data_IF_628912484381
#
_entry.id   IF_628912484381
#
_cell.length_a   1.000
_cell.length_b   1.000
_cell.length_c   1.000
_cell.angle_alpha   90.00
_cell.angle_beta   90.00
_cell.angle_gamma   90.00
#
_symmetry.space_group_name_H-M   'P 1'
#
loop_
_entity.id
_entity.type
_entity.pdbx_description
1 polymer ?
#
# COMPACT_ATOMS: atom_id res chain seq x y z
N UNK A 1 -12.21 7.00 1.15
CA UNK A 1 -11.50 6.35 2.28
C UNK A 1 -10.86 7.44 3.11
N UNK A 2 -11.30 7.39 4.45
CA UNK A 2 -10.16 8.14 5.65
C UNK A 2 -9.65 6.78 7.07
N UNK A 3 -8.62 7.27 7.19
CA UNK A 3 -7.99 6.09 7.83
C UNK A 3 -8.54 5.39 9.42
N UNK A 4 -9.66 6.12 9.65
CA UNK A 4 -10.55 4.74 10.69
C UNK A 4 -11.53 3.85 10.13
N UNK A 5 -12.02 4.41 8.78
CA UNK A 5 -12.31 3.68 7.70
C UNK A 5 -11.52 2.28 7.26
N UNK A 6 -10.57 2.48 7.53
CA UNK A 6 -9.83 1.12 6.96
C UNK A 6 -8.98 0.77 7.77
N UNK A 7 -8.59 1.39 8.87
CA UNK A 7 -8.39 0.49 10.33
C UNK A 7 -9.52 -0.45 10.79
N UNK A 8 -10.99 0.19 10.72
CA UNK A 8 -12.18 -0.49 11.02
C UNK A 8 -12.28 -1.68 10.41
N UNK A 9 -12.62 -2.26 8.79
CA UNK A 9 -12.07 -2.89 7.74
C UNK A 9 -11.09 -4.02 8.06
N UNK A 10 -9.78 -3.40 8.36
CA UNK A 10 -8.36 -4.17 8.42
C UNK A 10 -9.04 -4.56 9.72
N UNK A 11 -9.24 -4.06 10.65
CA UNK A 11 -9.46 -5.04 12.09
C UNK A 11 -10.81 -6.40 11.90
N UNK A 12 -11.97 -5.97 11.05
CA UNK A 12 -13.14 -7.08 10.45
C UNK A 12 -11.92 -7.89 10.15
N UNK A 13 -11.39 -7.77 9.12
CA UNK A 13 -10.81 -8.94 8.40
C UNK A 13 -9.29 -9.45 8.88
N UNK A 14 -9.12 -9.32 10.23
CA UNK A 14 -7.70 -10.07 11.08
C UNK A 14 -6.56 -8.97 9.86
N UNK A 15 -6.65 -8.31 9.62
CA UNK A 15 -5.04 -7.63 8.71
C UNK A 15 -4.13 -6.87 9.60
N UNK A 16 -2.85 -7.35 10.00
CA UNK A 16 -1.97 -6.63 10.63
C UNK A 16 -1.08 -6.31 9.88
N UNK A 17 -0.66 -4.91 9.83
CA UNK A 17 1.07 -4.67 9.30
C UNK A 17 1.68 -3.88 10.01
N UNK A 18 1.86 -3.84 11.16
CA UNK A 18 2.43 -4.40 12.40
C UNK A 18 2.42 -5.33 13.26
N UNK A 19 3.45 -5.30 13.82
CA UNK A 19 3.71 -7.15 14.59
C UNK A 19 4.64 -7.95 14.50
N UNK A 20 5.03 -8.88 15.12
CA UNK A 20 5.67 -10.57 14.47
C UNK A 20 5.43 -11.25 14.21
N UNK A 21 5.48 -10.87 12.20
CA UNK A 21 5.00 -11.69 11.29
C UNK A 21 5.98 -11.34 9.88
N UNK A 22 6.37 -12.69 10.12
CA UNK A 22 7.06 -12.54 8.39
C UNK A 22 6.70 -11.19 7.28
N UNK A 23 8.15 -10.57 7.11
CA UNK A 23 7.82 -9.35 5.70
C UNK A 23 6.66 -10.00 4.53
N UNK A 24 6.91 -11.21 4.15
CA UNK A 24 5.99 -11.90 3.41
C UNK A 24 4.20 -11.98 4.01
N UNK A 25 4.01 -12.27 5.04
CA UNK A 25 2.51 -12.01 5.87
C UNK A 25 2.27 -10.46 5.93
N UNK A 26 3.36 -9.63 6.45
CA UNK A 26 3.28 -8.16 6.50
C UNK A 26 2.85 -7.60 4.44
N UNK A 27 3.40 -7.88 3.86
CA UNK A 27 3.39 -7.67 2.67
C UNK A 27 2.00 -8.05 2.01
N UNK A 28 1.63 -8.69 2.24
CA UNK A 28 0.45 -9.91 1.76
C UNK A 28 -0.63 -8.80 2.55
N UNK A 29 -1.23 -8.47 3.73
CA UNK A 29 -1.83 -8.00 4.74
C UNK A 29 -1.81 -6.37 4.14
N UNK A 30 -0.57 -5.58 3.48
CA UNK A 30 -0.45 -4.21 3.21
C UNK A 30 -1.59 -4.12 1.63
N UNK A 31 -0.95 -5.11 1.19
CA UNK A 31 -1.49 -5.63 -0.46
C UNK A 31 -3.43 -5.46 -0.51
N UNK A 32 -3.47 -5.72 1.02
CA UNK A 32 -4.67 -6.29 0.94
C UNK A 32 -5.51 -5.06 1.15
N UNK A 33 -5.00 -4.45 2.54
CA UNK A 33 -5.39 -2.93 2.67
C UNK A 33 -5.40 -2.17 1.54
N UNK A 34 -3.90 -1.96 0.83
CA UNK A 34 -4.21 -1.36 -0.33
C UNK A 34 -5.59 -0.94 -1.39
N UNK A 35 -6.19 -2.70 -1.46
CA UNK A 35 -7.30 -2.65 -2.26
C UNK A 35 -8.59 -2.24 -1.46
N UNK A 36 -8.04 -1.88 -0.01
CA UNK A 36 -9.83 -1.41 0.16
C UNK A 36 -9.40 -0.29 0.27
N UNK A 37 -8.24 0.54 0.27
CA UNK A 37 -8.41 2.19 0.03
C UNK A 37 -8.35 2.15 -1.22
N UNK A 38 -7.72 1.92 -2.16
CA UNK A 38 -8.12 1.98 -3.54
C UNK A 38 -8.46 0.61 -4.10
N UNK A 39 -10.22 0.95 -4.48
CA UNK A 39 -10.24 -0.61 -4.86
C UNK A 39 -9.85 -0.77 -6.58
N UNK A 40 -9.03 -1.75 -6.78
CA UNK A 40 -9.09 -1.71 -8.55
C UNK A 40 -10.19 -1.61 -9.27
N UNK A 41 -10.00 -1.04 -9.97
CA UNK A 41 -11.24 -1.14 -11.53
C UNK A 41 -10.68 -1.77 -12.35
N UNK A 42 -9.68 -2.09 -12.78
CA UNK A 42 -8.73 -3.22 -14.04
C UNK A 42 -8.05 -3.93 -13.63
N UNK A 43 -8.13 -4.68 -14.15
CA UNK A 43 -6.80 -6.15 -14.26
C UNK A 43 -5.27 -5.38 -13.89
N UNK A 44 -5.32 -4.42 -15.03
CA UNK A 44 -3.90 -3.37 -14.71
C UNK A 44 -3.81 -2.86 -12.97
N UNK A 45 -4.79 -2.73 -12.87
CA UNK A 45 -4.65 -1.74 -11.58
C UNK A 45 -4.35 -2.65 -10.25
N UNK A 46 -4.96 -4.21 -10.44
CA UNK A 46 -4.49 -5.64 -9.42
C UNK A 46 -3.49 -5.57 -9.87
N UNK A 47 -2.48 -5.57 -10.95
CA UNK A 47 -1.46 -6.43 -11.24
C UNK A 47 -0.41 -4.84 -10.90
N UNK A 48 -0.66 -3.68 -11.03
CA UNK A 48 0.31 -3.02 -10.21
C UNK A 48 -0.21 -2.84 -8.58
N UNK A 49 -0.95 -3.36 -7.70
CA UNK A 49 -0.50 -3.21 -6.65
C UNK A 49 0.25 -4.44 -6.20
N UNK A 50 0.41 -5.56 -7.22
CA UNK A 50 0.87 -6.61 -6.89
C UNK A 50 2.24 -6.33 -7.29
N UNK A 51 2.98 -5.31 -8.22
CA UNK A 51 4.08 -5.26 -8.47
C UNK A 51 4.97 -3.87 -7.35
N UNK A 52 3.68 -3.48 -6.92
CA UNK A 52 4.41 -2.67 -5.84
C UNK A 52 4.28 -3.40 -4.33
N UNK A 53 3.55 -4.17 -3.97
CA UNK A 53 3.99 -4.75 -3.01
C UNK A 53 4.90 -5.85 -3.32
N UNK A 54 5.57 -6.36 -4.34
CA UNK A 54 7.28 -7.05 -4.60
C UNK A 54 8.27 -6.06 -4.57
N UNK A 55 7.77 -4.91 -4.93
CA UNK A 55 8.85 -3.67 -5.33
C UNK A 55 9.50 -3.85 -3.68
N UNK A 56 8.36 -3.55 -2.87
CA UNK A 56 8.67 -3.01 -1.43
C UNK A 56 8.91 -4.19 -0.69
N UNK A 57 8.49 -5.56 -0.48
CA UNK A 57 9.78 -6.69 0.01
C UNK A 57 11.18 -6.44 -0.49
N UNK A 58 11.01 -6.00 -2.28
CA UNK A 58 12.78 -6.13 -2.99
C UNK A 58 13.27 -5.45 -1.52
N UNK A 59 12.95 -4.28 -1.59
CA UNK A 59 13.52 -2.64 -0.86
C UNK A 59 13.66 -3.32 0.33
N UNK A 60 12.86 -4.16 1.09
CA UNK A 60 12.68 -4.07 2.36
C UNK A 60 13.74 -5.66 2.42
N UNK A 61 13.84 -6.69 2.17
CA UNK A 61 14.96 -7.56 1.81
C UNK A 61 16.64 -6.86 1.83
N UNK A 62 16.75 -5.74 1.04
CA UNK A 62 17.63 -5.17 0.44
C UNK A 62 18.34 -4.04 1.62
N UNK A 63 17.21 -3.94 2.78
CA UNK A 63 17.45 -2.96 3.62
C UNK A 63 17.64 -1.40 3.25
N UNK A 64 17.27 -1.37 2.47
CA UNK A 64 16.50 -0.04 1.89
C UNK A 64 15.63 0.96 2.57
N UNK A 65 14.35 -0.02 3.09
CA UNK A 65 13.27 0.53 3.51
C UNK A 65 12.84 -0.21 4.94
N UNK A 66 12.82 0.24 5.76
CA UNK A 66 12.46 -0.54 7.42
C UNK A 66 10.84 -1.35 7.29
N UNK A 67 10.99 -2.45 7.51
CA UNK A 67 9.66 -2.85 7.05
C UNK A 67 8.40 -2.50 7.89
N UNK A 68 8.80 -2.33 9.20
CA UNK A 68 7.77 -1.44 10.04
C UNK A 68 7.16 -0.31 9.69
N UNK A 69 7.97 0.64 9.32
CA UNK A 69 7.03 2.00 8.86
C UNK A 69 6.37 1.85 7.44
N UNK A 70 7.32 1.20 6.28
CA UNK A 70 7.32 1.32 5.11
C UNK A 70 5.65 0.97 4.68
N UNK A 71 5.43 0.33 4.84
CA UNK A 71 3.89 -0.74 4.19
C UNK A 71 2.90 0.28 5.17
N UNK A 72 3.31 1.03 6.24
CA UNK A 72 2.55 2.08 7.03
C UNK A 72 2.19 3.11 6.33
N UNK A 73 3.17 3.68 5.88
CA UNK A 73 3.67 5.22 5.36
C UNK A 73 3.18 4.85 3.93
N UNK A 74 3.54 3.89 3.27
CA UNK A 74 2.59 3.55 1.60
C UNK A 74 1.39 3.61 1.56
N UNK A 75 0.55 3.03 3.18
CA UNK A 75 -0.81 3.01 3.29
C UNK A 75 -1.68 4.98 3.29
N UNK A 76 -0.49 5.30 4.19
CA UNK A 76 -0.91 6.92 4.33
C UNK A 76 -0.98 7.43 3.03
N UNK A 77 -0.14 7.22 2.02
CA UNK A 77 -0.51 7.31 0.81
C UNK A 77 -1.42 7.23 -0.25
N UNK A 78 -1.68 5.57 0.17
CA UNK A 78 -3.17 4.84 -0.50
C UNK A 78 -4.52 6.46 -0.07
N UNK A 79 -4.44 6.42 1.33
CA UNK A 79 -5.58 7.15 1.90
C UNK A 79 -5.73 8.73 1.42
N UNK A 80 -4.33 8.90 1.53
CA UNK A 80 -4.68 10.44 0.99
C UNK A 80 -5.08 10.43 -0.47
N UNK A 81 -4.65 9.97 -1.34
CA UNK A 81 -4.67 9.40 -2.98
C UNK A 81 -6.37 9.04 -3.19
N UNK A 82 -6.89 8.82 -2.04
CA UNK A 82 -8.53 8.31 -2.01
C UNK A 82 -9.54 9.48 -1.29
N UNK A 83 -8.62 10.41 -0.74
CA UNK A 83 -9.52 11.55 -0.45
C UNK A 83 -10.93 12.20 -0.85
N UNK A 84 -11.90 12.69 -0.60
CA UNK A 84 -12.67 12.84 -1.23
C UNK A 84 -12.82 14.35 -2.33
N UNK A 85 -12.94 13.67 -3.42
CA UNK A 85 -12.36 14.71 -4.87
C UNK A 85 -11.90 13.98 -5.35
N UNK A 86 -10.79 13.25 -5.43
CA UNK A 86 -10.07 12.13 -6.27
C UNK A 86 -10.76 11.04 -7.27
N UNK A 87 -10.81 12.26 -8.41
CA UNK A 87 -11.65 11.32 -9.75
C UNK A 87 -10.66 9.79 -10.11
N UNK A 88 -9.51 10.33 -9.98
CA UNK A 88 -8.35 8.92 -9.91
C UNK A 88 -7.35 8.14 -9.29
N UNK A 89 -7.89 7.87 -7.77
CA UNK A 89 -6.90 7.58 -6.87
C UNK A 89 -5.76 7.25 -7.20
N UNK A 90 -5.89 5.76 -7.89
CA UNK A 90 -4.88 4.72 -8.36
C UNK A 90 -4.15 5.73 -8.96
N UNK A 91 -4.01 6.27 -10.00
CA UNK A 91 -2.58 7.57 -10.99
C UNK A 91 -2.20 8.31 -9.92
N UNK A 92 -2.77 8.28 -8.75
CA UNK A 92 -2.51 9.39 -7.68
C UNK A 92 -1.65 9.37 -6.67
N UNK A 93 -2.12 8.18 -6.21
CA UNK A 93 -1.05 7.07 -5.43
C UNK A 93 -0.35 6.78 -6.17
N UNK A 94 0.38 6.34 -7.39
CA UNK A 94 1.23 5.86 -8.14
C UNK A 94 2.29 7.07 -8.27
N UNK A 95 1.90 7.93 -8.58
CA UNK A 95 2.34 9.59 -8.70
C UNK A 95 2.80 9.87 -7.40
N UNK A 96 2.33 9.59 -6.32
CA UNK A 96 2.92 10.02 -5.15
C UNK A 96 4.53 8.90 -5.01
N UNK A 97 4.01 7.87 -4.64
CA UNK A 97 5.11 6.68 -4.75
C UNK A 97 6.17 6.97 -5.54
N UNK A 98 6.01 7.27 -7.14
CA UNK A 98 7.28 7.74 -7.55
C UNK A 98 7.96 8.90 -7.20
N UNK A 99 7.13 10.08 -6.47
CA UNK A 99 7.62 11.02 -5.97
C UNK A 99 8.30 10.99 -4.75
N UNK A 100 7.99 10.02 -3.92
CA UNK A 100 8.17 10.20 -2.23
C UNK A 100 9.36 8.79 -2.89
N UNK A 101 9.49 7.92 -3.28
CA UNK A 101 10.14 6.35 -3.20
C UNK A 101 10.65 6.13 -4.27
N UNK A 102 10.91 7.09 -5.12
CA UNK A 102 11.26 6.67 -6.71
C UNK A 102 10.75 5.47 -7.25
N UNK A 103 9.88 5.06 -7.06
CA UNK A 103 9.46 4.06 -7.22
C UNK A 103 9.26 4.09 -8.93
N UNK A 104 9.58 2.96 -9.99
CA UNK A 104 9.72 2.69 -11.27
C UNK A 104 11.17 3.13 -11.58
N UNK A 105 12.37 4.19 -10.88
CA UNK A 105 13.72 4.01 -11.31
C UNK A 105 14.81 2.98 -10.65
N UNK A 106 15.43 2.44 -11.36
CA UNK A 106 16.27 1.46 -11.23
C UNK A 106 17.77 2.31 -10.60
#
# INVERSE_FOLDING_TARGET
MNELELANHMKSLGLTICGDQSLESRANSFERALKIAIPPRSQSDRTSWRNIRKWLVDRCRNNRFEEHEIFKRVLDFAIEASGPGSKNPAAVFTSIIKKELNYGKS
#
